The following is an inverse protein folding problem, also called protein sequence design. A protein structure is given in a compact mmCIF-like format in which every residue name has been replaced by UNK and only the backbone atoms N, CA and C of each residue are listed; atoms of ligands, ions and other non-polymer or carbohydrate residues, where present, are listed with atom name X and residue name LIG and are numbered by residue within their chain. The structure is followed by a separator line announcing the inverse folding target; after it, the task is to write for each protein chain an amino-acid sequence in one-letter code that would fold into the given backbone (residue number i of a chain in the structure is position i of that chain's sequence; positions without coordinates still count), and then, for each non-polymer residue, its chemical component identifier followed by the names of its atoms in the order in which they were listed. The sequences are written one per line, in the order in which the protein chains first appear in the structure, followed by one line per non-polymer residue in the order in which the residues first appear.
data_IF_586727916249
#
_entry.id   IF_586727916249
#
_cell.length_a   1.000
_cell.length_b   1.000
_cell.length_c   1.000
_cell.angle_alpha   90.00
_cell.angle_beta   90.00
_cell.angle_gamma   90.00
#
_symmetry.space_group_name_H-M   'P 1'
#
loop_
_entity.id
_entity.type
_entity.pdbx_description
1 polymer ?
#
# COMPACT_ATOMS: atom_id res chain seq x y z
N UNK A 1 -10.47 -0.29 2.54
CA UNK A 1 -10.43 -1.68 2.15
C UNK A 1 -8.91 -1.72 3.99
N UNK A 2 -9.14 -0.85 4.53
CA UNK A 2 -8.68 -0.79 5.91
C UNK A 2 -8.80 -2.22 6.81
N UNK A 3 -8.30 -3.13 7.31
CA UNK A 3 -8.99 -4.36 7.94
C UNK A 3 -9.53 -5.01 7.66
N UNK A 4 -9.68 -5.04 5.98
CA UNK A 4 -10.46 -6.17 5.46
C UNK A 4 -9.30 -7.13 4.83
N UNK A 5 -9.82 -8.20 5.01
CA UNK A 5 -9.34 -9.29 3.94
C UNK A 5 -8.87 -9.18 2.71
N UNK A 6 -7.88 -9.63 1.72
CA UNK A 6 -7.97 -9.32 0.40
C UNK A 6 -7.23 -9.96 0.04
N UNK A 7 -7.26 -10.50 -1.69
CA UNK A 7 -6.56 -10.84 -2.12
C UNK A 7 -5.39 -10.29 -2.81
N UNK A 8 -3.91 -10.87 -2.98
CA UNK A 8 -2.72 -10.31 -3.23
C UNK A 8 -1.92 -11.06 -4.15
N UNK A 9 -0.96 -10.74 -4.78
CA UNK A 9 0.43 -11.37 -5.67
C UNK A 9 -0.46 -12.50 -6.74
N UNK A 10 -1.23 -11.87 -7.67
CA UNK A 10 -1.54 -12.21 -8.91
C UNK A 10 -0.05 -12.34 -9.68
N UNK A 11 -0.20 -13.71 -9.84
CA UNK A 11 -1.25 -14.64 -10.76
C UNK A 11 -1.74 -16.06 -9.92
N UNK A 12 -0.72 -15.85 -8.58
CA UNK A 12 -0.96 -16.58 -7.54
C UNK A 12 -1.24 -15.87 -5.50
N UNK A 13 -2.88 -15.81 -5.87
CA UNK A 13 -3.60 -15.34 -5.30
C UNK A 13 -3.45 -16.01 -3.46
N UNK A 14 -3.00 -14.52 -2.57
CA UNK A 14 -2.78 -14.76 -1.61
C UNK A 14 -3.74 -13.92 -0.47
N UNK A 15 -4.03 -14.98 0.55
CA UNK A 15 -5.25 -14.11 1.35
C UNK A 15 -4.22 -12.99 2.35
N UNK A 16 -4.40 -12.05 2.40
CA UNK A 16 -3.63 -10.99 3.51
C UNK A 16 -4.74 -10.10 3.89
N UNK A 17 -4.10 -9.08 5.27
CA UNK A 17 -4.85 -8.58 6.21
C UNK A 17 -4.74 -6.80 5.66
N UNK A 18 -5.01 -5.98 4.90
CA UNK A 18 -4.96 -4.66 4.56
C UNK A 18 -4.57 -3.33 5.89
N UNK A 19 -3.34 -3.83 6.60
CA UNK A 19 -3.07 -3.14 7.43
C UNK A 19 -2.80 -1.39 7.30
N UNK A 20 -2.31 -1.50 6.45
CA UNK A 20 -2.31 0.16 6.19
C UNK A 20 -2.39 0.18 4.10
N UNK A 21 -2.26 1.76 3.53
CA UNK A 21 -2.29 1.89 2.16
C UNK A 21 -1.71 2.87 2.45
N UNK A 22 -0.67 3.15 1.20
CA UNK A 22 -0.12 4.76 1.10
C UNK A 22 -0.18 4.99 -0.41
N UNK A 23 -0.39 6.87 -0.28
CA UNK A 23 -0.27 6.87 -2.08
C UNK A 23 1.31 7.24 -1.95
N UNK A 24 1.64 8.26 -3.13
CA UNK A 24 2.89 9.15 -2.74
C UNK A 24 3.42 9.91 -1.80
N UNK A 25 1.95 10.75 -1.38
CA UNK A 25 2.61 11.80 -0.24
C UNK A 25 1.97 11.13 0.96
N UNK A 26 1.40 10.40 1.24
CA UNK A 26 0.56 9.82 2.48
C UNK A 26 0.56 8.25 2.80
N UNK A 27 0.30 7.61 3.99
CA UNK A 27 0.45 6.89 4.82
C UNK A 27 -1.09 7.01 5.40
N UNK A 28 -2.05 6.18 4.87
CA UNK A 28 -3.30 6.25 6.07
C UNK A 28 -3.00 4.56 6.69
N UNK A 29 -3.22 4.80 7.89
CA UNK A 29 -3.44 3.78 8.74
C UNK A 29 -4.96 4.14 10.06
N UNK A 30 -5.13 2.84 10.44
CA UNK A 30 -6.05 2.75 11.46
C UNK A 30 -5.33 3.31 12.85
N UNK A 31 -5.11 4.15 13.65
CA UNK A 31 -4.76 4.64 14.64
C UNK A 31 -6.35 4.83 15.93
N UNK A 32 -5.78 4.52 17.38
CA UNK A 32 -6.50 4.95 17.97
C UNK A 32 -5.80 6.30 18.98
N UNK A 33 -6.57 6.82 18.41
CA UNK A 33 -5.96 8.37 19.09
C UNK A 33 -5.94 8.79 20.40
N UNK A 34 -7.10 8.51 20.63
CA UNK A 34 -7.82 8.73 21.91
C UNK A 34 -7.88 7.43 22.99
N UNK A 35 -7.80 7.41 24.21
CA UNK A 35 -7.74 6.22 24.62
C UNK A 35 -8.81 5.80 24.78
N UNK A 36 -9.27 4.47 24.81
CA UNK A 36 -10.56 3.96 24.69
C UNK A 36 -11.70 4.70 23.16
N UNK A 37 -11.47 4.64 22.18
CA UNK A 37 -11.87 5.52 21.34
C UNK A 37 -11.57 4.45 20.20
N UNK A 38 -13.11 4.16 19.31
CA UNK A 38 -12.62 3.53 18.45
C UNK A 38 -11.35 3.61 17.27
N UNK A 39 -10.70 2.73 16.82
CA UNK A 39 -9.72 3.29 15.93
C UNK A 39 -10.04 4.29 14.30
N UNK A 40 -9.73 5.06 13.89
CA UNK A 40 -9.80 6.06 12.96
C UNK A 40 -8.88 6.35 11.97
N UNK A 41 -9.56 6.25 10.85
CA UNK A 41 -7.97 6.46 9.56
C UNK A 41 -7.51 7.77 9.73
N UNK A 42 -6.03 7.84 9.82
CA UNK A 42 -5.28 8.51 9.67
C UNK A 42 -4.60 9.05 8.78
N UNK A 43 -4.14 9.82 8.16
CA UNK A 43 -3.20 10.04 6.80
C UNK A 43 -2.06 10.70 7.30
N UNK A 44 -1.08 10.49 7.43
CA UNK A 44 0.06 10.13 8.33
C UNK A 44 1.39 10.77 6.75
N UNK A 45 1.55 11.80 6.72
CA UNK A 45 2.51 12.48 5.76
C UNK A 45 3.99 11.46 5.61
N UNK A 46 5.02 11.53 4.49
CA UNK A 46 5.92 10.39 4.46
C UNK A 46 6.85 11.22 5.06
N UNK A 47 7.55 10.48 6.16
CA UNK A 47 8.65 11.32 6.04
C UNK A 47 9.64 11.59 4.96
N UNK A 48 11.26 12.40 4.73
CA UNK A 48 11.18 12.63 3.05
C UNK A 48 12.09 11.73 2.50
N UNK A 49 12.55 10.37 3.92
CA UNK A 49 12.98 9.43 3.18
C UNK A 49 11.74 8.60 2.50
N UNK A 50 10.54 8.24 2.88
CA UNK A 50 9.54 7.27 2.90
C UNK A 50 9.01 7.83 1.21
N UNK A 51 9.34 8.78 0.36
CA UNK A 51 8.75 9.31 -0.71
C UNK A 51 9.35 8.82 -1.67
N UNK A 52 10.64 8.69 -1.66
CA UNK A 52 11.53 7.60 -2.09
C UNK A 52 11.19 6.41 -2.12
N UNK A 53 11.42 5.52 -1.34
CA UNK A 53 10.60 4.17 -0.67
C UNK A 53 8.93 3.81 -1.45
N UNK A 54 8.55 4.85 -1.12
CA UNK A 54 7.46 4.25 -2.13
C UNK A 54 7.35 4.38 -3.51
N UNK A 55 7.80 5.39 -3.80
CA UNK A 55 8.62 5.16 -5.74
C UNK A 55 9.20 3.82 -5.89
N UNK A 56 10.35 3.67 -5.60
CA UNK A 56 11.29 2.29 -5.74
C UNK A 56 9.91 1.39 -5.77
N UNK A 57 9.10 1.16 -4.41
CA UNK A 57 8.34 0.29 -4.29
C UNK A 57 7.53 0.05 -5.29
N UNK A 58 6.99 0.99 -6.24
CA UNK A 58 5.79 1.52 -7.27
C UNK A 58 6.20 0.97 -8.26
N UNK A 59 7.60 1.29 -8.51
CA UNK A 59 9.05 0.89 -9.87
C UNK A 59 8.98 -0.40 -10.32
N UNK A 60 9.10 -0.69 -8.43
CA UNK A 60 9.58 -2.57 -8.51
C UNK A 60 8.03 -3.31 -9.14
N UNK A 61 6.99 -3.07 -8.33
CA UNK A 61 5.85 -3.57 -8.86
C UNK A 61 5.84 -3.92 -10.55
N UNK A 62 5.56 -2.10 -10.54
CA UNK A 62 5.56 -2.64 -12.33
C UNK A 62 6.78 -3.20 -13.17
N UNK A 63 7.43 -3.28 -12.72
CA UNK A 63 8.78 -3.98 -13.52
C UNK A 63 8.53 -5.45 -13.10
N UNK A 64 8.19 -5.78 -12.55
CA UNK A 64 8.08 -7.35 -12.12
C UNK A 64 7.04 -7.87 -12.57
N UNK A 65 6.04 -7.23 -12.60
CA UNK A 65 4.44 -7.95 -13.52
C UNK A 65 5.23 -7.27 -15.01
N UNK A 66 5.52 -6.60 -15.36
CA UNK A 66 5.90 -6.49 -16.81
C UNK A 66 7.19 -7.78 -17.19
N UNK A 67 8.65 -7.59 -16.49
CA UNK A 67 9.46 -8.59 -17.03
C UNK A 67 9.77 -10.12 -16.70
N UNK A 68 8.41 -9.83 -15.94
CA UNK A 68 8.55 -11.59 -15.10
C UNK A 68 7.44 -12.40 -15.85
N UNK A 69 6.40 -11.52 -15.92
CA UNK A 69 4.82 -12.00 -16.16
C UNK A 69 4.14 -11.51 -17.15
N UNK A 70 4.82 -10.41 -17.92
CA UNK A 70 4.12 -10.00 -19.42
C UNK A 70 3.16 -9.43 -19.21
N UNK A 71 3.01 -8.51 -17.93
CA UNK A 71 1.28 -8.15 -18.27
C UNK A 71 2.16 -6.41 -17.86
N UNK A 72 1.41 -5.59 -18.44
CA UNK A 72 1.27 -4.20 -18.84
C UNK A 72 0.35 -3.66 -17.69
N UNK A 73 1.09 -2.67 -16.40
CA UNK A 73 0.11 -2.59 -15.00
C UNK A 73 -0.64 -1.26 -15.46
N UNK A 74 0.51 -0.59 -16.13
CA UNK A 74 0.24 0.83 -16.30
C UNK A 74 0.73 1.48 -14.54
N UNK A 75 0.67 2.78 -14.78
CA UNK A 75 1.03 3.77 -13.39
C UNK A 75 0.47 3.27 -11.66
N UNK A 76 1.11 2.73 -10.55
CA UNK A 76 0.86 2.67 -9.85
C UNK A 76 0.51 3.76 -8.66
N UNK A 77 -0.87 4.06 -8.14
CA UNK A 77 -1.18 5.50 -7.69
C UNK A 77 -1.45 5.13 -6.11
N UNK A 78 -1.35 3.73 -5.38
CA UNK A 78 -1.67 3.41 -3.81
C UNK A 78 -1.29 2.05 -3.65
#
# INVERSE_FOLDING_TARGET
FLDRRVFTGWPYLQEGLVVSVSDSLFKYEKMSVVPNAPPKVVSNPHAPQGLGHWKMKSERIEQVYSKKWGVITGDVEV
#
